data_IF_588151137071
#
_entry.id   IF_588151137071
#
_cell.length_a   1.000
_cell.length_b   1.000
_cell.length_c   1.000
_cell.angle_alpha   90.00
_cell.angle_beta   90.00
_cell.angle_gamma   90.00
#
_symmetry.space_group_name_H-M   'P 1'
#
loop_
_entity.id
_entity.type
_entity.pdbx_description
1 polymer ?
#
# COMPACT_ATOMS: atom_id res chain seq x y z
N UNK A 1 -9.87 13.88 9.35
CA UNK A 1 -9.43 13.41 8.29
C UNK A 1 -10.37 11.84 7.54
N UNK A 2 -10.35 10.78 8.61
CA UNK A 2 -11.27 9.71 8.09
C UNK A 2 -12.55 9.82 7.79
N UNK A 3 -13.26 10.98 7.94
CA UNK A 3 -14.73 11.41 7.74
C UNK A 3 -14.48 11.74 5.96
N UNK A 4 -13.22 12.35 5.47
CA UNK A 4 -13.17 13.14 4.12
C UNK A 4 -12.97 12.05 3.39
N UNK A 5 -12.46 11.02 4.05
CA UNK A 5 -12.04 9.82 2.84
C UNK A 5 -12.81 8.96 2.91
N UNK A 6 -14.12 8.93 3.82
CA UNK A 6 -15.05 8.28 3.85
C UNK A 6 -16.16 8.98 3.00
N UNK A 7 -16.28 10.33 2.89
CA UNK A 7 -16.65 10.86 1.78
C UNK A 7 -16.08 10.55 0.32
N UNK A 8 -14.63 10.56 -0.04
CA UNK A 8 -14.18 10.45 -0.96
C UNK A 8 -14.39 9.23 -1.71
N UNK A 9 -14.24 8.17 -1.25
CA UNK A 9 -14.50 6.72 -1.07
C UNK A 9 -16.24 6.49 -1.72
N UNK A 10 -17.21 6.92 -1.11
CA UNK A 10 -18.38 7.23 -0.97
C UNK A 10 -18.81 7.85 -2.46
N UNK A 11 -18.12 9.28 -3.23
CA UNK A 11 -18.12 9.78 -4.21
C UNK A 11 -17.59 9.35 -4.97
N UNK A 12 -16.69 8.60 -5.02
CA UNK A 12 -15.70 7.94 -6.23
C UNK A 12 -16.63 6.43 -5.94
N UNK A 13 -17.21 5.80 -5.61
CA UNK A 13 -18.15 4.50 -5.60
C UNK A 13 -19.19 4.99 -6.08
N UNK A 14 -19.93 5.97 -6.13
CA UNK A 14 -20.68 6.51 -7.55
C UNK A 14 -19.83 6.64 -8.72
N UNK A 15 -18.89 7.05 -9.10
CA UNK A 15 -18.04 7.53 -10.16
C UNK A 15 -17.76 6.07 -10.65
N UNK A 16 -17.08 5.02 -9.64
CA UNK A 16 -17.33 3.95 -9.91
C UNK A 16 -18.46 3.07 -10.86
N UNK A 17 -19.18 3.15 -10.37
CA UNK A 17 -20.84 2.50 -10.46
C UNK A 17 -21.32 3.31 -11.94
N UNK A 18 -20.79 4.96 -12.08
CA UNK A 18 -21.52 5.08 -13.18
C UNK A 18 -20.43 4.84 -14.49
N UNK A 19 -19.39 4.06 -14.41
CA UNK A 19 -18.41 3.68 -15.53
C UNK A 19 -19.25 2.08 -15.64
N UNK A 20 -20.01 1.36 -15.13
CA UNK A 20 -20.73 0.35 -15.71
C UNK A 20 -21.62 0.36 -16.73
N UNK A 21 -21.54 1.08 -17.33
CA UNK A 21 -22.84 1.35 -19.04
C UNK A 21 -21.43 1.28 -20.14
N UNK A 22 -20.26 0.77 -19.93
CA UNK A 22 -19.60 0.81 -21.53
C UNK A 22 -18.69 -0.46 -21.47
N UNK A 23 -18.66 -1.23 -21.48
CA UNK A 23 -18.57 -2.87 -21.99
C UNK A 23 -17.60 -2.60 -23.18
N UNK A 24 -16.55 -2.83 -23.42
CA UNK A 24 -15.71 -3.40 -24.48
C UNK A 24 -14.87 -2.79 -25.65
N UNK A 25 -14.09 -3.21 -26.04
CA UNK A 25 -12.88 -2.92 -25.89
C UNK A 25 -11.61 -2.34 -26.82
N UNK A 26 -10.38 -2.99 -25.91
CA UNK A 26 -9.16 -2.43 -26.92
C UNK A 26 -8.68 -1.22 -27.16
N UNK A 27 -7.28 -1.08 -26.26
CA UNK A 27 -5.93 -0.20 -27.01
C UNK A 27 -5.98 1.52 -26.32
N UNK A 28 -5.68 1.89 -25.36
CA UNK A 28 -4.61 3.14 -25.67
C UNK A 28 -4.10 2.72 -24.45
N UNK A 29 -2.54 2.64 -24.20
CA UNK A 29 -1.44 3.29 -23.97
C UNK A 29 -1.82 4.63 -23.40
N UNK A 30 -2.07 4.72 -22.24
CA UNK A 30 -2.21 6.26 -22.02
C UNK A 30 -1.59 6.40 -20.69
N UNK A 31 -0.19 7.27 -20.68
CA UNK A 31 -0.08 8.04 -19.87
C UNK A 31 0.14 7.49 -18.14
N UNK A 32 1.25 6.82 -17.94
CA UNK A 32 1.56 6.68 -16.03
C UNK A 32 1.63 8.20 -16.03
N UNK A 33 0.97 8.45 -15.73
CA UNK A 33 0.25 9.99 -14.88
C UNK A 33 1.06 9.44 -13.70
N UNK A 34 1.92 10.27 -13.06
CA UNK A 34 2.45 10.26 -11.51
C UNK A 34 1.05 10.97 -10.58
N UNK A 35 0.67 9.97 -10.50
CA UNK A 35 -0.80 10.55 -10.00
C UNK A 35 -0.48 10.31 -8.12
N UNK A 36 -0.67 11.71 -7.45
CA UNK A 36 -1.23 11.85 -6.08
C UNK A 36 -1.85 10.87 -5.33
N UNK A 37 -0.96 9.95 -4.99
CA UNK A 37 -0.71 8.57 -4.15
C UNK A 37 -1.80 8.71 -3.79
N UNK A 38 -2.51 10.18 -2.71
CA UNK A 38 -3.57 9.95 -1.89
C UNK A 38 -4.56 9.58 -2.34
N UNK A 39 -5.07 9.27 -3.40
CA UNK A 39 -6.12 9.15 -4.57
C UNK A 39 -6.41 7.88 -4.34
N UNK A 40 -6.89 6.97 -3.29
CA UNK A 40 -7.24 5.42 -3.26
C UNK A 40 -7.04 4.77 -4.64
N UNK A 41 -7.69 3.26 -4.53
CA UNK A 41 -7.99 2.87 -5.62
C UNK A 41 -8.63 1.48 -5.69
N UNK A 42 -9.95 1.08 -6.77
CA UNK A 42 -10.48 -0.17 -6.35
C UNK A 42 -9.93 -1.17 -6.80
N UNK A 43 -8.40 -0.88 -7.35
CA UNK A 43 -7.90 -2.72 -7.66
C UNK A 43 -6.29 -2.02 -8.05
N UNK A 44 -5.79 -1.59 -6.71
CA UNK A 44 -4.08 -1.92 -6.60
C UNK A 44 -3.50 -2.95 -7.52
N UNK A 45 -2.69 -1.91 -8.46
CA UNK A 45 -1.66 -2.75 -8.99
C UNK A 45 -0.78 -2.66 -8.80
N UNK A 46 0.74 -4.19 -9.19
CA UNK A 46 1.39 -4.40 -8.18
C UNK A 46 1.41 -4.89 -7.03
N UNK A 47 0.21 -5.86 -6.87
CA UNK A 47 0.34 -6.30 -5.32
C UNK A 47 0.59 -7.63 -5.47
N UNK A 48 1.25 -8.03 -4.31
CA UNK A 48 1.15 -9.92 -4.23
C UNK A 48 0.62 -10.22 -2.84
N UNK A 49 0.11 -12.10 -2.79
CA UNK A 49 -0.20 -12.54 -2.09
C UNK A 49 0.73 -12.67 -0.83
N UNK A 50 0.17 -12.32 0.25
CA UNK A 50 1.20 -13.12 1.42
C UNK A 50 1.65 -14.21 1.80
N UNK A 51 2.73 -14.30 1.52
CA UNK A 51 3.57 -15.79 1.83
C UNK A 51 4.83 -16.05 2.42
N UNK A 52 5.24 -17.13 2.48
CA UNK A 52 6.64 -17.16 3.56
C UNK A 52 7.28 -16.13 3.15
N UNK A 53 7.42 -15.58 1.74
CA UNK A 53 8.47 -15.07 1.31
C UNK A 53 8.18 -12.99 1.28
N UNK A 54 6.78 -13.38 1.23
CA UNK A 54 6.20 -11.79 1.02
C UNK A 54 5.31 -12.21 2.79
N UNK A 55 6.08 -11.87 3.74
CA UNK A 55 5.42 -11.92 5.31
C UNK A 55 4.27 -10.00 5.04
N UNK A 56 3.71 -10.53 6.39
CA UNK A 56 3.26 -9.26 6.94
C UNK A 56 3.87 -8.87 7.92
N UNK A 57 4.69 -7.97 7.97
CA UNK A 57 5.62 -7.79 8.92
C UNK A 57 5.60 -5.92 9.34
N UNK A 58 6.56 -5.40 10.57
CA UNK A 58 6.32 -3.81 10.25
C UNK A 58 7.77 -3.15 9.59
N UNK A 59 7.26 -2.13 9.41
CA UNK A 59 7.48 -1.45 8.22
C UNK A 59 7.40 -1.76 6.95
N UNK A 60 6.90 -2.52 6.49
CA UNK A 60 6.73 -3.32 5.06
C UNK A 60 4.96 -2.50 4.77
N UNK A 61 5.64 -1.69 3.26
CA UNK A 61 4.69 -1.35 2.17
C UNK A 61 3.50 -1.72 1.97
N UNK A 62 2.12 -1.76 1.95
CA UNK A 62 1.47 -2.35 1.91
C UNK A 62 0.18 -1.06 0.84
N UNK A 63 -0.91 -1.89 0.28
CA UNK A 63 -2.05 -1.62 -0.03
C UNK A 63 -3.51 -1.78 1.36
N UNK A 64 -3.79 -1.31 2.27
CA UNK A 64 -4.89 -1.45 2.73
C UNK A 64 -6.54 -0.64 2.73
N UNK A 65 -7.49 -1.93 2.37
CA UNK A 65 -8.59 -1.17 2.65
C UNK A 65 -8.98 -0.39 3.44
N UNK A 66 -9.24 0.89 3.01
CA UNK A 66 -10.05 2.06 4.12
C UNK A 66 -11.48 1.43 4.68
N UNK A 67 -11.64 1.61 5.98
CA UNK A 67 -12.90 0.96 6.36
C UNK A 67 -13.46 -0.79 6.46
N UNK A 68 -14.87 -0.96 6.63
CA UNK A 68 -15.59 -1.59 7.13
C UNK A 68 -16.09 -2.71 5.71
N UNK A 69 -16.03 -1.83 4.61
CA UNK A 69 -16.62 -2.75 3.30
C UNK A 69 -16.02 -3.23 2.18
N UNK A 70 -16.56 -3.95 1.64
CA UNK A 70 -15.66 -5.03 0.68
C UNK A 70 -15.32 -4.06 -0.44
N UNK A 71 -16.37 -3.00 -1.23
CA UNK A 71 -16.55 -2.20 -2.23
C UNK A 71 -15.41 -1.45 -1.73
N UNK A 72 -14.63 -0.92 -0.52
CA UNK A 72 -13.84 0.57 -0.43
C UNK A 72 -12.74 0.34 -1.07
N UNK A 73 -12.20 1.73 -1.14
CA UNK A 73 -10.42 1.85 -2.25
C UNK A 73 -9.36 1.48 -0.53
N UNK A 74 -8.65 0.99 -1.80
CA UNK A 74 -7.55 0.49 -1.24
C UNK A 74 -6.22 1.70 -1.27
N UNK A 75 -5.65 1.89 -0.31
CA UNK A 75 -5.03 2.95 -0.02
C UNK A 75 -3.33 2.74 0.19
N UNK A 76 -2.12 3.04 -0.01
CA UNK A 76 -1.05 3.10 0.67
C UNK A 76 -1.05 3.52 2.17
N UNK A 77 -0.14 2.07 2.36
CA UNK A 77 0.10 2.18 4.01
C UNK A 77 1.28 1.40 4.70
N UNK A 78 2.02 2.02 5.59
CA UNK A 78 2.83 0.84 5.77
C UNK A 78 2.20 0.24 7.28
N UNK A 79 2.63 -1.03 7.64
CA UNK A 79 2.31 -1.91 8.34
C UNK A 79 3.03 -1.95 9.71
N UNK A 80 2.57 -1.21 11.24
CA UNK A 80 3.07 -0.46 12.21
C UNK A 80 2.75 -2.06 13.10
N UNK A 81 1.97 -2.49 13.12
CA UNK A 81 2.13 -3.57 13.82
C UNK A 81 1.26 -5.18 13.49
N UNK A 82 1.95 -6.23 14.14
CA UNK A 82 1.58 -7.49 13.46
C UNK A 82 0.98 -8.50 14.44
N UNK A 83 -0.12 -8.64 14.43
CA UNK A 83 -0.95 -9.70 15.40
C UNK A 83 -1.10 -11.03 15.03
N UNK A 84 -1.24 -12.14 15.26
CA UNK A 84 -1.17 -13.39 14.73
C UNK A 84 -1.42 -14.21 16.11
N UNK A 85 -2.75 -15.14 15.89
CA UNK A 85 -2.93 -16.09 17.00
C UNK A 85 -3.90 -17.46 16.34
N UNK A 86 -4.26 -18.02 17.16
CA UNK A 86 -4.52 -19.36 16.34
C UNK A 86 -5.93 -18.91 15.33
N UNK A 87 -6.61 -18.35 15.77
CA UNK A 87 -7.63 -17.56 15.33
C UNK A 87 -7.80 -16.84 13.80
N UNK A 88 -6.26 -16.27 13.31
CA UNK A 88 -6.13 -15.36 12.52
C UNK A 88 -4.89 -14.29 12.77
N UNK A 89 -4.37 -13.90 11.48
CA UNK A 89 -4.01 -12.48 11.78
C UNK A 89 -4.26 -11.18 11.34
N UNK A 90 -3.96 -10.18 11.74
CA UNK A 90 -4.58 -8.78 11.80
C UNK A 90 -3.20 -8.09 11.98
N UNK A 91 -3.48 -6.60 11.55
CA UNK A 91 -2.13 -5.71 11.71
C UNK A 91 -3.01 -4.50 11.93
N UNK A 92 -2.10 -3.51 11.92
CA UNK A 92 -2.28 -2.04 12.28
C UNK A 92 -1.24 -1.52 11.47
N UNK A 93 -2.38 -0.18 10.23
CA UNK A 93 -1.58 0.28 9.58
C UNK A 93 -1.39 1.76 9.58
N UNK A 94 -0.65 2.50 9.27
CA UNK A 94 -0.01 3.66 9.29
C UNK A 94 -0.19 4.01 7.37
N UNK A 95 -1.86 5.11 6.78
CA UNK A 95 -1.38 5.08 5.63
C UNK A 95 -1.04 6.69 5.36
N UNK A 96 -0.51 6.79 4.50
CA UNK A 96 0.81 7.43 3.97
C UNK A 96 0.07 8.78 4.11
N UNK A 97 -1.30 9.51 4.27
CA UNK A 97 -1.57 10.85 4.78
C UNK A 97 -1.86 10.69 6.42
N UNK A 98 -1.14 9.98 6.90
CA UNK A 98 -0.86 9.98 8.78
C UNK A 98 -2.33 9.52 9.62
N UNK A 99 -3.55 8.66 8.90
CA UNK A 99 -4.55 8.58 8.99
C UNK A 99 -3.72 6.48 9.83
N UNK A 100 -4.45 6.25 10.69
CA UNK A 100 -3.85 5.01 11.04
C UNK A 100 -5.37 3.85 11.49
N UNK A 101 -5.74 3.04 11.18
CA UNK A 101 -6.41 1.73 10.99
C UNK A 101 -5.85 0.66 12.11
N UNK A 102 -6.39 0.57 13.10
CA UNK A 102 -6.14 -0.75 14.03
C UNK A 102 -7.13 -2.08 13.85
N UNK A 103 -6.20 -2.94 14.15
CA UNK A 103 -6.88 -4.59 13.66
C UNK A 103 -7.40 -4.65 12.36
N UNK A 104 -6.90 -4.40 11.34
CA UNK A 104 -7.03 -4.94 10.09
C UNK A 104 -6.93 -6.32 9.82
N UNK A 105 -8.13 -6.82 9.57
CA UNK A 105 -7.71 -8.06 9.00
C UNK A 105 -6.96 -8.86 7.51
N UNK A 106 -5.67 -9.48 7.73
CA UNK A 106 -4.80 -9.56 6.39
C UNK A 106 -5.82 -9.79 5.57
N UNK A 107 -7.25 -10.00 5.02
CA UNK A 107 -7.72 -10.38 3.60
C UNK A 107 -7.54 -9.07 2.99
N UNK A 108 -7.85 -7.70 4.02
CA UNK A 108 -8.28 -6.32 3.58
C UNK A 108 -6.61 -5.28 3.32
N UNK A 109 -5.36 -6.13 3.48
CA UNK A 109 -4.03 -5.78 3.75
C UNK A 109 -3.40 -6.77 2.46
N UNK A 110 -3.10 -5.78 0.97
CA UNK A 110 -1.69 -6.83 0.28
C UNK A 110 -0.50 -6.14 -0.04
N UNK A 111 0.16 -6.49 0.31
CA UNK A 111 1.76 -6.39 0.01
C UNK A 111 1.80 -5.90 -1.43
N UNK A 112 2.38 -5.03 -1.06
CA UNK A 112 3.12 -4.12 -2.71
C UNK A 112 4.18 -5.03 -2.71
N UNK A 113 4.19 -4.77 -4.41
CA UNK A 113 5.61 -5.56 -5.18
C UNK A 113 6.54 -4.49 -5.14
N UNK A 114 6.62 -4.07 -3.70
CA UNK A 114 8.39 -2.82 -3.69
C UNK A 114 9.32 -4.16 -4.50
N UNK A 115 10.02 -4.58 -5.29
CA UNK A 115 11.41 -4.69 -5.57
C UNK A 115 12.35 -4.14 -4.34
N UNK A 116 12.69 -5.44 -3.77
CA UNK A 116 13.67 -5.54 -3.03
C UNK A 116 15.01 -4.88 -3.14
N UNK A 117 14.73 -3.24 -3.72
CA UNK A 117 15.93 -2.63 -3.76
C UNK A 117 16.81 -2.07 -2.69
N UNK A 118 17.68 -3.04 -2.05
CA UNK A 118 19.59 -2.66 -1.63
C UNK A 118 19.11 -2.08 0.01
N UNK A 119 19.57 -2.87 0.37
CA UNK A 119 21.19 -2.87 0.81
C UNK A 119 21.27 -1.74 0.59
N UNK A 120 21.88 -0.54 1.31
CA UNK A 120 22.47 0.71 1.55
C UNK A 120 24.08 -0.13 1.56
N UNK A 121 24.60 -0.76 0.66
CA UNK A 121 25.93 -0.81 1.05
C UNK A 121 26.87 0.37 1.71
N UNK A 122 27.19 0.22 3.01
CA UNK A 122 28.10 0.92 3.84
C UNK A 122 29.38 0.71 3.43
N UNK A 123 29.78 1.14 2.26
CA UNK A 123 31.20 1.02 1.51
C UNK A 123 31.88 2.11 2.23
N UNK A 124 32.03 2.51 3.92
CA UNK A 124 32.97 3.42 4.35
C UNK A 124 34.62 3.11 3.83
N UNK A 125 34.98 3.52 2.83
CA UNK A 125 36.19 3.65 2.18
C UNK A 125 37.33 4.11 3.34
N UNK A 126 38.21 3.55 3.39
CA UNK A 126 38.86 3.85 4.40
C UNK A 126 40.10 5.06 3.78
N UNK A 127 39.72 5.88 4.46
CA UNK A 127 41.09 7.21 4.59
C UNK A 127 42.46 6.15 5.01
N UNK A 128 43.00 6.21 4.69
CA UNK A 128 44.83 5.66 5.26
C UNK A 128 45.22 7.18 4.79
N UNK A 129 45.23 7.87 5.75
CA UNK A 129 46.29 9.01 5.92
C UNK A 129 47.46 9.12 6.43
N UNK A 130 48.52 8.82 5.24
CA UNK A 130 49.63 9.07 5.31
C UNK A 130 50.07 10.14 5.59
N UNK A 131 50.81 10.71 6.81
CA UNK A 131 51.18 12.09 7.38
C UNK A 131 53.14 11.28 7.15
N UNK A 132 53.89 11.89 6.52
CA UNK A 132 54.82 11.77 6.70
C UNK A 132 55.30 13.43 6.77
N UNK A 133 56.21 13.13 8.15
CA UNK A 133 56.63 14.76 8.63
C UNK A 133 57.60 14.49 9.22
#
# INVERSE_FOLDING_TARGET
>A
HREQKALLAAEKELQAARVEVARAPAGRSEGESNEDDSQGTANPQGTVLWSPQVRCEVGRRCFAQYGEDPDELWFRATITEVHRNDIGQWCDVRYDDGDEEQHKPIKRVRALEESSDEDEDDDDEGEDEDKEG
#
